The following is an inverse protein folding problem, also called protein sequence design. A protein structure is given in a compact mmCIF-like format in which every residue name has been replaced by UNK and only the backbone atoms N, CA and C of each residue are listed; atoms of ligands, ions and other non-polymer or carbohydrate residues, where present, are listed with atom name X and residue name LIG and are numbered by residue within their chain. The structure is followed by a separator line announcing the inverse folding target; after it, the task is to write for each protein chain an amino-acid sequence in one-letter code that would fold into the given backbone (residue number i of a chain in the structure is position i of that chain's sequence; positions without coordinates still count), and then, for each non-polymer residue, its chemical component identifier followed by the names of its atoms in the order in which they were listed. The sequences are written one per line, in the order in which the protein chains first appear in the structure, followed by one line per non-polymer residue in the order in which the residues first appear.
data_IF_466318678351
#
_entry.id   IF_466318678351
#
_cell.length_a   1.000
_cell.length_b   1.000
_cell.length_c   1.000
_cell.angle_alpha   90.00
_cell.angle_beta   90.00
_cell.angle_gamma   90.00
#
_symmetry.space_group_name_H-M   'P 1'
#
loop_
_entity.id
_entity.type
_entity.pdbx_description
1 polymer ?
#
# COMPACT_ATOMS: atom_id res chain seq x y z
N UNK A 1 8.08 -11.72 7.88
CA UNK A 1 9.57 -11.64 7.64
C UNK A 1 10.26 -12.49 8.78
N UNK A 2 10.50 -12.28 9.62
CA UNK A 2 10.68 -13.28 10.47
C UNK A 2 11.20 -15.33 10.70
N UNK A 3 9.92 -15.72 10.04
CA UNK A 3 9.15 -16.72 9.29
C UNK A 3 10.31 -17.11 8.12
N UNK A 4 10.99 -16.22 6.98
CA UNK A 4 11.33 -16.42 5.64
C UNK A 4 12.76 -15.89 6.30
N UNK A 5 13.63 -15.35 7.47
CA UNK A 5 14.93 -15.74 7.55
C UNK A 5 15.20 -16.87 9.07
N UNK A 6 14.67 -16.81 10.20
CA UNK A 6 14.99 -17.46 11.02
C UNK A 6 14.22 -18.60 11.59
N UNK A 7 13.20 -18.46 10.12
CA UNK A 7 12.34 -20.05 10.53
C UNK A 7 13.18 -21.40 10.09
N UNK A 8 12.56 -22.40 11.55
CA UNK A 8 13.17 -23.53 11.02
C UNK A 8 13.11 -24.63 9.68
N UNK A 9 11.76 -24.17 9.08
CA UNK A 9 10.81 -24.83 8.23
C UNK A 9 11.63 -24.50 7.03
N UNK A 10 11.43 -25.64 6.17
CA UNK A 10 12.29 -25.60 4.78
C UNK A 10 12.17 -24.78 3.82
N UNK A 11 10.48 -25.02 3.44
CA UNK A 11 9.83 -24.12 2.55
C UNK A 11 10.13 -22.80 2.23
N UNK A 12 10.64 -22.00 3.28
CA UNK A 12 11.14 -20.70 2.47
C UNK A 12 12.56 -20.94 2.06
N UNK A 13 13.53 -21.70 2.70
CA UNK A 13 15.03 -21.97 2.07
C UNK A 13 14.61 -22.71 0.34
N UNK A 14 13.97 -23.78 0.41
CA UNK A 14 13.36 -24.71 -0.61
C UNK A 14 13.13 -23.74 -1.90
N UNK A 15 12.08 -22.74 -1.40
CA UNK A 15 11.41 -21.69 -2.63
C UNK A 15 12.13 -20.69 -2.97
N UNK A 16 13.43 -20.34 -2.23
CA UNK A 16 13.94 -18.95 -2.14
C UNK A 16 15.02 -20.17 -3.09
N UNK A 17 15.54 -20.86 -2.71
CA UNK A 17 16.62 -21.43 -4.06
C UNK A 17 16.15 -21.80 -4.96
N UNK A 18 14.56 -22.46 -5.46
CA UNK A 18 13.92 -22.79 -6.85
C UNK A 18 13.73 -21.11 -7.36
N UNK A 19 13.25 -20.33 -7.13
CA UNK A 19 12.72 -19.02 -7.09
C UNK A 19 14.70 -18.42 -8.17
N UNK A 20 15.34 -17.98 -7.33
CA UNK A 20 16.50 -17.42 -7.32
C UNK A 20 16.69 -17.06 -9.07
N UNK A 21 16.55 -17.80 -9.83
CA UNK A 21 16.67 -17.63 -11.50
C UNK A 21 15.55 -17.53 -12.06
N UNK A 22 14.33 -17.25 -11.51
CA UNK A 22 12.95 -17.06 -11.74
C UNK A 22 12.93 -15.35 -12.10
N UNK A 23 12.30 -14.50 -13.28
CA UNK A 23 11.72 -13.30 -13.62
C UNK A 23 10.62 -13.48 -12.74
N UNK A 24 10.73 -11.77 -12.26
CA UNK A 24 9.97 -11.33 -10.58
C UNK A 24 9.63 -12.83 -9.63
N UNK A 25 10.77 -13.32 -9.33
CA UNK A 25 10.98 -14.20 -8.04
C UNK A 25 9.95 -13.67 -6.86
N UNK A 26 10.26 -12.35 -6.59
CA UNK A 26 9.74 -11.77 -5.45
C UNK A 26 8.21 -11.74 -5.41
N UNK A 27 7.47 -11.30 -6.49
CA UNK A 27 6.11 -11.72 -6.77
C UNK A 27 5.31 -13.40 -6.75
N UNK A 28 6.19 -14.00 -6.61
CA UNK A 28 5.89 -15.51 -6.95
C UNK A 28 5.60 -16.00 -5.25
N UNK A 29 7.68 -15.62 -4.79
CA UNK A 29 7.80 -16.05 -3.08
C UNK A 29 6.67 -15.95 -2.40
N UNK A 30 6.54 -14.65 -1.93
CA UNK A 30 5.96 -14.16 -0.48
C UNK A 30 4.58 -15.13 -1.02
N UNK A 31 3.62 -15.15 -1.69
CA UNK A 31 2.28 -15.52 -2.28
C UNK A 31 2.55 -17.26 -1.74
N UNK A 32 3.29 -17.37 -2.37
CA UNK A 32 3.73 -19.14 -2.19
C UNK A 32 3.76 -19.55 -0.64
N UNK A 33 4.91 -18.77 -0.24
CA UNK A 33 5.51 -19.11 1.14
C UNK A 33 4.21 -18.72 2.24
N UNK A 34 3.51 -17.91 2.24
CA UNK A 34 2.20 -17.74 2.80
C UNK A 34 1.01 -18.40 2.89
N UNK A 35 0.65 -18.53 1.19
CA UNK A 35 -0.42 -19.80 1.48
C UNK A 35 -0.20 -21.28 1.81
N UNK A 36 0.91 -21.63 1.66
CA UNK A 36 1.55 -23.07 1.69
C UNK A 36 2.34 -23.00 3.24
N UNK A 37 1.91 -22.04 4.14
CA UNK A 37 2.64 -21.91 5.62
C UNK A 37 1.66 -21.92 6.60
N UNK A 38 0.78 -23.14 7.58
CA UNK A 38 -0.21 -23.70 8.29
C UNK A 38 -0.15 -22.20 9.26
N UNK A 39 0.98 -21.57 9.47
CA UNK A 39 0.62 -20.28 10.94
C UNK A 39 0.63 -19.31 10.52
N UNK A 40 0.09 -19.22 9.05
CA UNK A 40 -0.59 -17.77 8.42
C UNK A 40 -1.98 -18.08 7.68
N UNK A 41 -2.60 -19.41 7.65
CA UNK A 41 -3.95 -19.53 7.24
C UNK A 41 -5.37 -19.16 7.31
N UNK A 42 -5.02 -18.32 8.86
CA UNK A 42 -6.18 -17.15 9.26
C UNK A 42 -5.36 -15.95 8.84
N UNK A 43 -4.41 -15.34 8.81
CA UNK A 43 -3.92 -13.86 8.91
C UNK A 43 -3.44 -13.53 7.25
N UNK A 44 -3.78 -13.78 6.26
CA UNK A 44 -4.00 -13.57 4.86
C UNK A 44 -4.85 -12.90 4.46
N UNK A 45 -4.65 -11.64 3.65
CA UNK A 45 -5.42 -10.97 2.86
C UNK A 45 -5.69 -10.91 1.49
N UNK A 46 -6.04 -11.51 0.51
CA UNK A 46 -5.33 -11.10 -0.94
C UNK A 46 -5.60 -9.42 -1.31
N UNK A 47 -5.12 -8.91 -0.79
CA UNK A 47 -4.71 -7.40 -1.20
C UNK A 47 -4.14 -6.89 -0.44
N UNK A 48 -3.18 -6.10 -2.08
CA UNK A 48 -1.68 -5.41 -1.69
C UNK A 48 -2.06 -4.14 -1.20
N UNK A 49 -3.27 -3.21 -0.86
CA UNK A 49 -3.82 -2.07 -0.69
C UNK A 49 -3.18 -0.77 -1.31
N UNK A 50 -2.30 -1.46 -3.13
CA UNK A 50 -1.99 -0.76 -3.71
C UNK A 50 -2.96 -0.21 -5.64
N UNK A 51 -2.66 0.47 -5.41
CA UNK A 51 -3.99 1.04 -6.82
C UNK A 51 -2.99 0.70 -7.74
N UNK A 52 -3.48 0.05 -8.93
CA UNK A 52 -2.84 0.18 -10.50
C UNK A 52 -4.12 0.18 -11.15
N UNK A 53 -3.64 0.94 -12.45
CA UNK A 53 -4.75 0.87 -13.86
C UNK A 53 -4.04 0.03 -14.63
N UNK A 54 -4.91 -0.62 -15.47
CA UNK A 54 -4.45 -1.60 -16.40
C UNK A 54 -4.71 -1.54 -17.72
N UNK A 55 -3.82 -1.60 -18.69
CA UNK A 55 -4.16 -1.50 -20.52
C UNK A 55 -4.62 -2.77 -20.69
N UNK A 56 -5.10 -2.67 -22.02
CA UNK A 56 -5.96 -3.48 -22.17
C UNK A 56 -5.35 -5.26 -22.42
N UNK A 57 -4.16 -5.24 -22.28
CA UNK A 57 -2.95 -6.57 -22.33
C UNK A 57 -3.01 -7.09 -20.77
N UNK A 58 -3.77 -6.33 -20.13
CA UNK A 58 -3.65 -6.78 -18.35
C UNK A 58 -2.03 -6.27 -17.60
N UNK A 59 -1.34 -5.20 -18.41
CA UNK A 59 -0.62 -4.78 -17.55
C UNK A 59 -0.94 -3.54 -16.89
N UNK A 60 -0.03 -3.49 -15.53
CA UNK A 60 0.07 -1.83 -15.23
C UNK A 60 0.30 -0.75 -16.15
N UNK A 61 -0.17 0.45 -16.16
CA UNK A 61 0.02 1.47 -16.72
C UNK A 61 0.36 2.45 -15.90
N UNK A 62 0.90 3.27 -16.16
CA UNK A 62 1.37 4.67 -15.69
C UNK A 62 0.13 5.40 -15.47
N UNK A 63 -0.21 5.64 -13.61
CA UNK A 63 -1.30 6.43 -13.37
C UNK A 63 -1.08 7.71 -13.64
N UNK A 64 -2.57 8.57 -14.35
CA UNK A 64 -2.40 9.85 -15.19
C UNK A 64 -3.42 10.76 -14.31
N UNK A 65 -3.64 11.80 -14.42
CA UNK A 65 -4.42 12.96 -13.67
C UNK A 65 -6.29 12.26 -13.74
N UNK A 66 -6.32 11.28 -15.30
CA UNK A 66 -7.59 11.17 -15.18
C UNK A 66 -7.83 9.71 -14.04
N UNK A 67 -6.98 9.25 -13.27
CA UNK A 67 -6.87 7.83 -12.45
C UNK A 67 -7.08 8.53 -11.37
N UNK A 68 -7.11 9.92 -11.35
CA UNK A 68 -7.01 10.35 -9.43
C UNK A 68 -8.25 10.03 -8.83
N UNK A 69 -9.06 10.24 -9.38
CA UNK A 69 -10.46 10.13 -8.28
C UNK A 69 -10.61 8.63 -8.28
N UNK A 70 -10.35 7.87 -8.97
CA UNK A 70 -10.35 6.15 -8.54
C UNK A 70 -9.62 5.92 -8.02
N UNK A 71 -8.40 6.44 -7.83
CA UNK A 71 -6.93 5.79 -7.16
C UNK A 71 -7.14 6.66 -5.61
N UNK A 72 -7.93 8.00 -5.56
CA UNK A 72 -8.21 7.79 -4.00
C UNK A 72 -10.03 7.45 -3.65
N UNK A 73 -10.65 6.94 -4.51
CA UNK A 73 -11.89 6.66 -4.10
C UNK A 73 -11.47 4.95 -3.75
N UNK A 74 -10.60 4.20 -4.50
CA UNK A 74 -9.93 2.86 -4.16
C UNK A 74 -9.65 3.07 -2.10
N UNK A 75 -9.10 3.55 -1.64
CA UNK A 75 -8.87 4.16 -0.44
C UNK A 75 -6.96 3.00 0.02
N UNK A 76 -6.39 2.48 -1.14
CA UNK A 76 -5.60 1.84 -1.52
C UNK A 76 -4.85 2.72 -0.42
N UNK A 77 -3.80 2.04 -0.04
CA UNK A 77 -2.62 3.22 0.68
C UNK A 77 -1.38 3.43 0.22
N UNK A 78 -1.27 2.50 -1.15
CA UNK A 78 -0.15 2.79 -2.03
C UNK A 78 -0.47 3.17 -3.62
N UNK A 79 0.02 3.88 -4.20
CA UNK A 79 -0.31 3.74 -5.76
C UNK A 79 0.80 3.68 -6.64
N UNK A 80 0.38 2.97 -8.03
CA UNK A 80 1.74 2.75 -8.97
C UNK A 80 0.95 1.90 -10.65
N UNK A 81 1.93 2.00 -11.27
CA UNK A 81 3.17 2.99 -11.46
C UNK A 81 2.86 4.28 -11.86
N UNK A 82 3.58 5.67 -11.67
CA UNK A 82 3.73 6.83 -11.70
C UNK A 82 4.71 7.44 -12.84
N UNK A 83 4.40 8.23 -14.24
CA UNK A 83 5.93 8.23 -15.00
C UNK A 83 6.32 9.90 -13.87
N UNK A 84 7.50 9.68 -14.48
CA UNK A 84 8.18 10.83 -13.59
C UNK A 84 7.59 12.47 -14.07
N UNK A 85 7.75 13.09 -13.34
CA UNK A 85 7.30 14.79 -13.56
C UNK A 85 5.71 14.52 -14.01
N UNK A 86 4.57 13.51 -14.03
CA UNK A 86 3.60 13.69 -14.35
C UNK A 86 2.94 14.93 -13.22
N UNK A 87 1.80 15.12 -13.92
CA UNK A 87 1.14 16.41 -13.29
C UNK A 87 -0.03 15.53 -11.99
N UNK A 88 -0.19 14.31 -12.25
CA UNK A 88 -0.61 13.62 -11.20
C UNK A 88 -0.17 13.73 -9.77
N UNK A 89 0.95 13.93 -9.84
CA UNK A 89 1.92 14.12 -8.57
C UNK A 89 1.54 15.24 -8.03
N UNK A 90 1.74 16.55 -8.44
CA UNK A 90 1.53 17.97 -8.51
C UNK A 90 -0.10 17.85 -7.60
N UNK A 91 -0.82 16.90 -7.95
CA UNK A 91 -2.24 16.70 -7.59
C UNK A 91 -2.22 15.85 -6.48
N UNK A 92 -1.40 14.70 -6.17
CA UNK A 92 -1.21 14.59 -5.08
C UNK A 92 -0.99 15.01 -3.73
N UNK A 93 0.39 16.28 -4.31
CA UNK A 93 0.55 16.88 -3.24
C UNK A 93 0.12 17.70 -2.47
N UNK A 94 -1.18 18.82 -3.84
CA UNK A 94 -1.85 19.59 -3.60
C UNK A 94 -2.77 18.95 -2.62
N UNK A 95 -3.85 18.14 -3.42
CA UNK A 95 -4.94 17.44 -2.68
C UNK A 95 -5.41 16.80 -1.63
N UNK A 96 -3.92 15.85 -1.74
CA UNK A 96 -4.30 14.74 -0.65
C UNK A 96 -3.32 14.96 0.18
N UNK A 97 -1.98 15.61 0.39
CA UNK A 97 -1.01 16.13 0.99
C UNK A 97 -1.09 17.44 2.03
N UNK A 98 -1.84 18.43 1.02
CA UNK A 98 -2.20 19.78 1.22
C UNK A 98 -0.56 20.49 1.59
N UNK A 99 0.22 20.35 0.75
CA UNK A 99 1.88 20.82 0.78
C UNK A 99 1.95 21.96 -0.26
N UNK A 100 1.99 23.39 0.55
CA UNK A 100 2.62 24.14 -0.28
C UNK A 100 3.83 24.11 -1.01
N UNK A 101 4.19 24.79 -2.06
CA UNK A 101 5.18 24.86 -3.07
C UNK A 101 6.10 25.45 -1.79
N UNK A 102 7.44 24.67 -1.78
CA UNK A 102 8.78 24.94 -1.21
C UNK A 102 8.47 24.80 0.57
N UNK A 103 7.30 23.96 1.32
CA UNK A 103 7.47 23.84 2.16
C UNK A 103 7.23 21.77 2.90
N UNK A 104 7.43 21.66 3.58
CA UNK A 104 7.62 20.01 3.88
C UNK A 104 5.68 19.82 4.23
N UNK A 105 5.52 18.62 4.07
CA UNK A 105 4.27 18.51 4.18
C UNK A 105 3.45 18.27 5.53
N UNK A 106 2.71 19.13 6.01
CA UNK A 106 1.98 19.28 6.99
C UNK A 106 1.81 17.69 7.81
N UNK A 107 2.09 17.41 9.22
CA UNK A 107 1.81 16.02 9.82
C UNK A 107 1.27 16.51 11.04
N UNK A 108 0.93 15.38 11.62
CA UNK A 108 0.91 15.41 13.47
C UNK A 108 1.84 16.09 14.52
N UNK A 109 3.08 16.37 13.82
CA UNK A 109 3.98 17.42 13.84
C UNK A 109 3.67 18.67 14.02
N UNK A 110 2.77 19.45 13.20
CA UNK A 110 2.76 20.90 13.22
C UNK A 110 2.21 21.38 14.15
N UNK A 111 3.07 22.33 14.82
CA UNK A 111 2.13 23.11 15.71
C UNK A 111 1.81 24.79 15.26
N UNK A 112 0.63 25.44 15.39
CA UNK A 112 0.18 26.53 14.87
C UNK A 112 -1.13 26.32 14.61
N UNK A 113 -1.66 27.72 14.74
CA UNK A 113 -2.88 27.89 14.80
C UNK A 113 -3.54 28.13 13.24
N UNK A 114 -4.55 27.00 12.98
CA UNK A 114 -5.38 27.01 11.86
C UNK A 114 -5.30 27.73 10.65
N UNK A 115 -4.37 28.15 9.96
CA UNK A 115 -4.44 28.84 8.70
C UNK A 115 -3.30 28.17 8.40
N UNK A 116 -2.70 27.10 7.74
CA UNK A 116 -1.65 26.92 6.65
C UNK A 116 0.00 27.36 7.26
N UNK A 117 0.12 27.22 8.21
CA UNK A 117 1.98 27.93 8.29
C UNK A 117 2.59 26.64 9.01
N UNK A 118 2.46 26.04 9.78
CA UNK A 118 3.41 24.91 9.90
C UNK A 118 4.80 25.20 10.77
N UNK A 119 4.78 26.55 11.03
CA UNK A 119 6.12 27.55 11.10
C UNK A 119 6.48 26.58 12.36
N UNK A 120 5.63 26.23 13.25
CA UNK A 120 6.41 25.48 14.70
C UNK A 120 6.68 23.58 14.64
N UNK A 121 7.82 23.19 14.74
CA UNK A 121 8.02 21.99 14.40
C UNK A 121 7.46 21.64 16.36
N UNK A 122 6.73 20.45 16.28
CA UNK A 122 6.57 19.25 17.26
C UNK A 122 7.01 18.13 17.14
N UNK A 123 6.23 17.48 17.51
CA UNK A 123 6.96 15.91 18.23
C UNK A 123 6.81 15.50 16.82
N UNK A 124 7.54 14.80 16.39
CA UNK A 124 7.26 13.46 14.98
C UNK A 124 6.70 12.71 15.16
N UNK A 125 6.57 11.77 16.37
CA UNK A 125 5.78 10.96 17.21
C UNK A 125 4.21 10.54 17.04
N UNK A 126 4.15 11.98 17.15
CA UNK A 126 2.50 12.58 17.56
C UNK A 126 1.75 11.88 15.63
N UNK A 127 1.25 11.10 15.63
CA UNK A 127 0.45 10.91 14.59
C UNK A 127 -1.01 10.87 14.75
N UNK A 128 -1.50 11.81 13.74
CA UNK A 128 -2.99 12.55 13.67
C UNK A 128 -3.30 12.09 12.54
N UNK A 129 -5.01 11.67 12.50
CA UNK A 129 -5.08 11.11 11.57
C UNK A 129 -5.89 11.64 10.59
N UNK A 130 -5.82 11.85 9.15
CA UNK A 130 -6.33 12.56 8.61
C UNK A 130 -7.11 11.78 7.48
N UNK A 131 -8.09 12.72 6.57
CA UNK A 131 -8.86 12.31 5.58
C UNK A 131 -8.43 10.38 4.88
N UNK A 132 -7.05 10.78 4.86
CA UNK A 132 -6.86 9.18 3.42
C UNK A 132 -6.84 8.11 4.76
N UNK A 133 -6.29 8.36 6.68
CA UNK A 133 -6.40 7.05 7.13
C UNK A 133 -7.89 6.96 7.74
N UNK A 134 -8.71 7.30 7.29
CA UNK A 134 -9.88 7.48 7.44
C UNK A 134 -10.49 6.44 6.38
N UNK A 135 -10.03 6.28 4.81
CA UNK A 135 -10.22 6.09 3.73
C UNK A 135 -9.43 4.65 4.31
N UNK A 136 -8.53 4.44 4.66
CA UNK A 136 -7.36 3.55 4.69
C UNK A 136 -8.43 2.69 5.38
N UNK A 137 -8.53 2.93 6.96
CA UNK A 137 -9.51 2.13 8.04
C UNK A 137 -10.68 1.66 7.69
N UNK A 138 -11.67 2.65 6.57
CA UNK A 138 -12.82 1.74 5.65
C UNK A 138 -12.74 0.28 5.22
N UNK A 139 -11.38 0.52 5.00
CA UNK A 139 -11.17 -0.84 3.78
C UNK A 139 -10.71 -2.18 4.59
N UNK A 140 -9.61 -1.26 5.55
CA UNK A 140 -9.70 -2.10 6.25
C UNK A 140 -10.44 -3.23 7.23
N UNK A 141 -11.39 -2.42 7.85
CA UNK A 141 -12.55 -3.05 8.32
C UNK A 141 -13.34 -3.63 7.79
N UNK A 142 -13.76 -3.36 6.53
CA UNK A 142 -14.14 -4.18 5.07
C UNK A 142 -13.56 -5.52 5.04
N UNK A 143 -12.36 -5.37 4.86
CA UNK A 143 -11.23 -6.68 4.34
C UNK A 143 -11.32 -7.57 5.49
N UNK A 144 -11.58 -7.03 6.91
CA UNK A 144 -11.84 -7.76 8.01
C UNK A 144 -13.03 -8.23 8.42
N UNK A 145 -14.16 -7.71 7.85
CA UNK A 145 -15.40 -8.19 8.41
C UNK A 145 -16.13 -9.82 7.55
N UNK A 146 -16.73 -10.23 8.55
CA UNK A 146 -17.33 -11.80 8.17
C UNK A 146 -17.38 -12.68 7.11
N UNK A 147 -18.03 -11.38 6.39
CA UNK A 147 -18.60 -11.68 5.15
C UNK A 147 -17.17 -11.78 3.89
N UNK A 148 -15.83 -11.15 4.31
CA UNK A 148 -15.15 -10.86 3.51
C UNK A 148 -13.83 -11.52 2.62
N UNK A 149 -13.56 -12.50 3.99
CA UNK A 149 -11.74 -12.97 3.39
C UNK A 149 -11.20 -13.83 4.04
N UNK A 150 -12.28 -14.70 5.11
CA UNK A 150 -11.15 -16.04 5.76
C UNK A 150 -11.45 -17.21 5.32
N UNK A 151 -12.84 -17.11 4.07
CA UNK A 151 -12.36 -18.24 3.37
C UNK A 151 -12.27 -18.82 2.22
N UNK A 152 -11.83 -17.39 1.06
CA UNK A 152 -10.81 -17.59 -0.07
C UNK A 152 -9.47 -16.82 -0.20
N UNK A 153 -9.15 -17.23 0.67
CA UNK A 153 -7.37 -16.95 0.60
C UNK A 153 -6.42 -17.75 -0.51
N UNK A 154 -5.73 -17.30 -0.82
CA UNK A 154 -5.03 -17.58 -1.51
C UNK A 154 -5.38 -18.51 -3.39
N UNK A 155 -6.71 -17.79 -3.48
CA UNK A 155 -7.41 -17.50 -4.71
C UNK A 155 -6.61 -16.69 -5.68
N UNK A 156 -6.54 -17.18 -6.96
CA UNK A 156 -5.97 -16.21 -7.93
C UNK A 156 -7.82 -14.91 -8.02
N UNK A 157 -7.58 -13.92 -8.07
CA UNK A 157 -8.59 -13.07 -8.76
C UNK A 157 -8.52 -12.96 -10.19
#
# INVERSE_FOLDING_TARGET
MEFCILGTDNLPRTLLMYLSNTPSSASIYFPTLICNAQQFTRTIINRSLQYASFDAKRRPRNLKSEDFHNMVRSGAAFASPFLRDDPVLDRIDRDILSQCPGKPVPGGWCLGDSNDTCDVWGDTDILRPGPGARRLEKIVVNLLSVNGTFRHQCVEE
#
